data_IF_456682427650
#
_entry.id   IF_456682427650
#
_cell.length_a   1.000
_cell.length_b   1.000
_cell.length_c   1.000
_cell.angle_alpha   90.00
_cell.angle_beta   90.00
_cell.angle_gamma   90.00
#
_symmetry.space_group_name_H-M   'P 1'
#
loop_
_entity.id
_entity.type
_entity.pdbx_description
1 polymer ?
#
# COMPACT_ATOMS: atom_id res chain seq x y z
N UNK A 1 -8.69 -23.99 -24.34
CA UNK A 1 -9.01 -23.99 -22.96
C UNK A 1 -8.83 -22.53 -23.10
N UNK A 2 -9.52 -22.04 -21.90
CA UNK A 2 -9.73 -19.71 -21.61
C UNK A 2 -8.45 -20.05 -21.10
N UNK A 3 -7.75 -18.55 -21.06
CA UNK A 3 -6.85 -18.42 -20.11
C UNK A 3 -6.92 -17.98 -18.41
N UNK A 4 -7.89 -18.03 -18.46
CA UNK A 4 -8.86 -18.18 -16.71
C UNK A 4 -9.00 -19.47 -16.49
N UNK A 5 -8.68 -20.00 -17.11
CA UNK A 5 -8.90 -21.80 -16.14
C UNK A 5 -7.53 -22.22 -15.74
N UNK A 6 -6.21 -21.35 -16.40
CA UNK A 6 -4.99 -22.47 -15.96
C UNK A 6 -4.63 -21.13 -14.79
N UNK A 7 -4.97 -19.99 -15.03
CA UNK A 7 -4.42 -19.40 -13.44
C UNK A 7 -5.14 -19.66 -12.15
N UNK A 8 -6.45 -20.50 -12.69
CA UNK A 8 -6.76 -21.09 -11.04
C UNK A 8 -6.54 -21.89 -11.17
N UNK A 9 -5.88 -23.07 -11.88
CA UNK A 9 -5.05 -24.17 -12.01
C UNK A 9 -4.03 -24.28 -11.30
N UNK A 10 -3.20 -23.27 -11.40
CA UNK A 10 -1.92 -23.02 -10.99
C UNK A 10 -2.15 -22.45 -10.03
N UNK A 11 -3.05 -21.77 -8.96
CA UNK A 11 -3.04 -21.40 -7.44
C UNK A 11 -3.94 -22.30 -6.77
N UNK A 12 -4.69 -23.57 -7.48
CA UNK A 12 -5.25 -24.77 -6.58
C UNK A 12 -4.23 -26.20 -6.70
N UNK A 13 -3.19 -25.91 -7.94
CA UNK A 13 -2.15 -26.55 -7.56
C UNK A 13 -0.99 -26.96 -6.47
N UNK A 14 -0.96 -25.77 -5.68
CA UNK A 14 -0.24 -26.10 -4.62
C UNK A 14 -0.50 -25.98 -3.64
N UNK A 15 -1.98 -26.14 -3.33
CA UNK A 15 -2.83 -25.93 -2.02
C UNK A 15 -3.34 -27.97 -1.61
N UNK A 16 -3.12 -28.77 -2.85
CA UNK A 16 -2.99 -30.69 -2.25
C UNK A 16 -2.21 -31.01 -1.86
N UNK A 17 -1.04 -29.97 -1.30
CA UNK A 17 -0.06 -30.98 -0.20
C UNK A 17 -1.21 -31.30 1.02
N UNK A 18 -1.22 -32.71 1.19
CA UNK A 18 -1.98 -32.62 2.57
C UNK A 18 -1.41 -32.48 3.43
N UNK A 19 -2.61 -32.01 4.55
CA UNK A 19 -2.18 -31.14 5.86
C UNK A 19 -1.23 -32.71 6.76
N UNK A 20 -0.57 -32.16 6.97
CA UNK A 20 0.98 -32.81 7.89
C UNK A 20 -0.09 -32.68 9.32
N UNK A 21 -0.15 -33.89 9.85
CA UNK A 21 -0.98 -34.16 11.38
C UNK A 21 0.33 -33.14 12.30
N UNK A 22 -0.54 -32.30 13.17
CA UNK A 22 0.34 -31.07 13.75
C UNK A 22 1.85 -31.58 14.66
N UNK A 23 2.07 -32.73 14.60
CA UNK A 23 2.87 -33.43 16.14
C UNK A 23 4.24 -33.22 15.63
N UNK A 24 4.37 -33.13 13.80
CA UNK A 24 5.77 -32.87 13.49
C UNK A 24 6.29 -31.76 12.36
N UNK A 25 5.46 -31.03 12.42
CA UNK A 25 5.44 -29.64 11.90
C UNK A 25 6.50 -28.51 13.16
N UNK A 26 5.86 -29.17 14.18
CA UNK A 26 6.93 -28.24 15.30
C UNK A 26 8.35 -28.44 15.63
N UNK A 27 8.49 -30.00 15.35
CA UNK A 27 10.14 -30.00 15.46
C UNK A 27 11.23 -29.91 13.97
N UNK A 28 10.74 -29.30 13.39
CA UNK A 28 11.60 -28.74 11.73
C UNK A 28 11.85 -27.33 12.01
N UNK A 29 11.12 -26.20 12.95
CA UNK A 29 11.13 -24.66 12.96
C UNK A 29 12.24 -24.45 14.54
N UNK A 30 12.32 -25.75 14.99
CA UNK A 30 13.73 -25.52 16.30
C UNK A 30 14.86 -25.87 15.70
N UNK A 31 15.32 -25.63 14.46
CA UNK A 31 16.53 -26.15 13.78
C UNK A 31 17.17 -25.23 12.70
N UNK A 32 15.90 -24.10 12.67
CA UNK A 32 16.45 -22.86 11.46
C UNK A 32 17.26 -21.91 12.38
N UNK A 33 18.78 -22.13 11.71
CA UNK A 33 19.89 -21.14 12.28
C UNK A 33 19.55 -19.68 12.38
N UNK A 34 18.60 -19.27 11.48
CA UNK A 34 17.85 -17.95 11.67
C UNK A 34 16.61 -17.98 12.92
N UNK A 35 16.29 -18.92 13.30
CA UNK A 35 15.50 -18.68 14.61
C UNK A 35 16.50 -18.69 15.79
N UNK A 36 16.38 -17.07 16.38
CA UNK A 36 17.01 -17.10 17.35
C UNK A 36 16.82 -17.98 18.62
N UNK A 37 17.71 -18.53 19.69
CA UNK A 37 17.02 -19.07 20.80
C UNK A 37 16.75 -18.23 21.76
N UNK A 38 15.31 -18.24 21.96
CA UNK A 38 14.55 -17.45 22.68
C UNK A 38 13.67 -16.66 21.70
N UNK A 39 13.17 -16.94 20.95
CA UNK A 39 12.40 -16.43 20.24
C UNK A 39 11.23 -17.25 20.28
N UNK A 40 10.13 -16.94 20.52
CA UNK A 40 8.88 -17.60 21.01
C UNK A 40 8.68 -18.55 19.92
N UNK A 41 7.96 -19.72 20.10
CA UNK A 41 7.32 -20.41 19.17
C UNK A 41 5.60 -19.66 18.56
N UNK A 42 5.21 -20.13 17.45
CA UNK A 42 4.21 -18.84 16.85
C UNK A 42 2.65 -19.47 17.48
N UNK A 43 2.88 -20.41 18.56
CA UNK A 43 1.26 -20.90 19.50
C UNK A 43 1.72 -20.29 20.42
N UNK A 44 2.80 -19.49 21.35
CA UNK A 44 2.63 -18.61 22.42
C UNK A 44 3.17 -16.92 22.10
N UNK A 45 2.72 -16.75 21.16
CA UNK A 45 2.58 -15.48 21.08
C UNK A 45 2.07 -14.49 22.42
N UNK A 46 2.79 -13.70 23.51
CA UNK A 46 2.03 -12.87 24.10
C UNK A 46 1.12 -12.01 23.80
N UNK A 47 -0.18 -11.80 24.35
CA UNK A 47 -1.12 -10.80 24.01
C UNK A 47 -0.78 -9.39 23.28
N UNK A 48 0.96 -8.66 24.25
CA UNK A 48 1.62 -7.37 23.87
C UNK A 48 1.96 -7.83 22.58
N UNK A 49 2.46 -9.29 21.68
CA UNK A 49 2.91 -8.94 20.44
C UNK A 49 2.03 -7.77 19.26
N UNK A 50 2.87 -7.31 18.82
CA UNK A 50 2.17 -6.74 17.67
C UNK A 50 1.01 -7.22 16.43
N UNK A 51 -0.36 -6.80 17.15
CA UNK A 51 -1.43 -7.53 16.84
C UNK A 51 -1.32 -7.48 15.51
N UNK A 52 -0.57 -6.48 14.64
CA UNK A 52 -1.03 -6.48 13.07
C UNK A 52 -0.02 -7.46 12.74
N UNK A 53 0.85 -8.26 12.87
CA UNK A 53 1.77 -8.57 12.56
C UNK A 53 1.64 -10.37 12.70
N UNK A 54 0.27 -10.86 13.33
CA UNK A 54 -0.30 -12.18 13.46
C UNK A 54 -1.51 -12.27 13.40
N UNK A 55 -2.43 -10.94 13.23
CA UNK A 55 -3.99 -11.03 12.91
C UNK A 55 -3.96 -11.68 11.84
N UNK A 56 -5.10 -11.95 11.39
CA UNK A 56 -5.32 -12.46 10.00
C UNK A 56 -6.00 -11.35 9.39
N UNK A 57 -6.09 -10.67 8.40
CA UNK A 57 -6.55 -9.83 7.43
C UNK A 57 -8.00 -9.51 7.83
N UNK A 58 -8.38 -8.48 8.06
CA UNK A 58 -9.62 -7.77 8.74
C UNK A 58 -10.69 -7.69 6.99
N UNK A 59 -11.70 -7.99 6.74
CA UNK A 59 -12.92 -7.38 6.07
C UNK A 59 -13.72 -6.94 6.59
N UNK A 60 -13.56 -5.29 6.99
CA UNK A 60 -14.03 -4.41 7.97
C UNK A 60 -15.32 -3.78 6.91
N UNK A 61 -15.61 -4.10 5.23
CA UNK A 61 -16.36 -3.59 4.44
C UNK A 61 -17.70 -3.42 4.95
N UNK A 62 -18.84 -2.97 4.69
CA UNK A 62 -19.87 -3.24 5.10
C UNK A 62 -20.28 -3.28 4.16
N UNK A 63 -21.23 -4.70 3.97
CA UNK A 63 -21.27 -5.67 2.44
C UNK A 63 -22.39 -4.96 1.03
N UNK A 64 -22.56 -3.80 1.61
CA UNK A 64 -23.57 -3.28 0.42
C UNK A 64 -22.55 -2.21 -0.54
N UNK A 65 -21.22 -1.72 -0.42
CA UNK A 65 -20.67 -0.74 -0.86
C UNK A 65 -20.11 -1.65 -2.27
N UNK A 66 -20.37 -0.95 -3.41
CA UNK A 66 -19.76 -0.90 -4.56
C UNK A 66 -17.97 -1.04 -4.65
N UNK A 67 -17.41 -0.16 -3.79
CA UNK A 67 -16.24 0.33 -3.31
C UNK A 67 -15.36 0.17 -2.30
N UNK A 68 -14.09 -0.39 -2.25
CA UNK A 68 -13.56 -1.44 -1.57
C UNK A 68 -12.22 -1.29 -1.52
N UNK A 69 -12.12 -0.75 -0.32
CA UNK A 69 -10.20 -0.37 -0.21
C UNK A 69 -9.64 -1.48 -0.18
N UNK A 70 -8.17 -2.22 -0.42
CA UNK A 70 -8.13 -2.80 -0.40
C UNK A 70 -6.27 -3.12 -0.39
N UNK A 71 -5.64 -2.74 1.33
CA UNK A 71 -4.29 -2.72 1.58
C UNK A 71 -3.61 -4.20 1.15
N UNK A 72 -2.34 -3.67 0.28
CA UNK A 72 -1.89 -4.32 -0.58
C UNK A 72 -0.47 -4.24 0.17
N UNK A 73 -0.41 -3.65 0.95
CA UNK A 73 0.75 -2.85 1.64
C UNK A 73 1.66 -2.03 2.24
N UNK A 74 1.67 -2.05 3.60
CA UNK A 74 1.73 -1.22 4.95
C UNK A 74 3.01 -1.06 5.37
N UNK A 75 3.97 -1.23 4.87
CA UNK A 75 5.56 -1.15 5.20
C UNK A 75 6.46 0.43 5.07
N UNK A 76 7.38 0.50 5.25
CA UNK A 76 8.31 1.49 5.33
C UNK A 76 9.38 1.34 4.49
N UNK A 77 10.30 1.94 4.29
CA UNK A 77 11.47 1.45 3.64
C UNK A 77 12.42 1.00 4.61
N UNK A 78 11.87 0.54 5.77
CA UNK A 78 12.42 -0.11 6.95
C UNK A 78 12.48 -1.60 6.75
N UNK A 79 12.95 -2.56 6.52
CA UNK A 79 13.05 -3.83 6.06
C UNK A 79 11.99 -4.38 7.60
N UNK A 80 11.06 -5.04 6.45
CA UNK A 80 10.15 -5.89 7.68
C UNK A 80 9.37 -7.30 6.88
N UNK A 81 9.73 -8.14 7.05
CA UNK A 81 9.51 -9.46 6.55
C UNK A 81 7.86 -9.92 6.28
N UNK A 82 6.92 -8.77 7.05
CA UNK A 82 5.45 -9.56 7.17
C UNK A 82 5.02 -7.99 6.47
N UNK A 83 5.18 -6.94 6.14
CA UNK A 83 4.28 -6.29 5.07
C UNK A 83 5.60 -5.45 4.00
N UNK A 84 4.32 -5.68 2.93
CA UNK A 84 4.97 -5.13 1.89
C UNK A 84 5.08 -3.74 1.71
N UNK A 85 6.12 -2.91 0.60
CA UNK A 85 6.02 -1.72 0.55
C UNK A 85 4.77 -0.87 0.34
N UNK A 86 4.53 0.08 0.62
CA UNK A 86 3.76 1.12 0.38
C UNK A 86 2.66 1.11 -0.86
N UNK A 87 0.92 0.19 -0.97
CA UNK A 87 0.81 0.24 -2.16
C UNK A 87 -0.66 -0.60 -1.84
N UNK A 88 -1.50 -0.15 -2.72
CA UNK A 88 -3.12 0.12 -1.84
C UNK A 88 -3.55 0.22 -3.66
N UNK A 89 -5.34 -0.56 -3.79
CA UNK A 89 -6.42 -1.35 -4.73
C UNK A 89 -7.49 -0.59 -4.31
N UNK A 90 -7.88 0.32 -5.17
CA UNK A 90 -9.42 0.61 -5.01
C UNK A 90 -10.17 -0.09 -5.46
N UNK A 91 -11.16 -0.75 -5.43
CA UNK A 91 -11.86 -1.92 -5.62
C UNK A 91 -13.05 -0.71 -6.13
N UNK A 92 -13.82 -0.70 -7.45
CA UNK A 92 -14.65 -0.06 -7.47
C UNK A 92 -15.39 -1.35 -8.55
N UNK A 93 -16.74 -1.25 -8.17
CA UNK A 93 -17.78 -2.61 -9.29
C UNK A 93 -16.63 -3.43 -10.11
N UNK A 94 -15.82 -3.99 -8.84
CA UNK A 94 -14.77 -5.26 -9.21
C UNK A 94 -14.04 -4.81 -10.39
N UNK A 95 -13.70 -3.48 -10.18
CA UNK A 95 -12.06 -3.04 -11.76
C UNK A 95 -11.18 -2.12 -10.78
N UNK A 96 -9.86 -2.33 -10.59
CA UNK A 96 -9.22 -1.96 -9.24
C UNK A 96 -8.37 -0.72 -9.74
N UNK A 97 -8.14 0.11 -9.12
CA UNK A 97 -7.34 1.64 -8.96
C UNK A 97 -6.08 1.38 -8.30
N UNK A 98 -5.11 1.19 -8.92
CA UNK A 98 -4.19 0.90 -7.96
C UNK A 98 -3.15 2.23 -7.65
N UNK A 99 -2.89 2.63 -6.15
CA UNK A 99 -2.17 3.53 -5.62
C UNK A 99 -0.63 3.40 -4.96
N UNK A 100 0.44 3.91 -5.30
CA UNK A 100 1.63 3.18 -4.98
C UNK A 100 1.97 2.06 -5.46
N UNK A 101 3.33 1.77 -5.82
CA UNK A 101 3.42 -0.14 -5.77
C UNK A 101 4.86 0.09 -5.27
N UNK A 102 5.00 -0.27 -4.02
CA UNK A 102 6.08 -0.71 -3.10
C UNK A 102 6.77 -2.10 -3.32
N UNK A 103 8.07 -2.39 -2.82
CA UNK A 103 8.42 -3.67 -2.72
C UNK A 103 7.27 -4.81 -2.52
N UNK A 104 7.07 -6.07 -3.10
CA UNK A 104 6.08 -6.71 -3.34
C UNK A 104 5.15 -6.93 -3.33
N UNK A 105 4.47 -5.72 -4.39
CA UNK A 105 3.09 -5.56 -4.93
C UNK A 105 2.61 -6.76 -5.25
N UNK A 106 3.67 -7.33 -6.31
CA UNK A 106 2.54 -8.63 -6.64
C UNK A 106 2.25 -9.54 -6.33
N UNK A 107 3.05 -10.15 -5.03
CA UNK A 107 2.32 -10.93 -3.96
C UNK A 107 1.65 -10.58 -3.01
N UNK A 108 1.67 -9.09 -3.29
CA UNK A 108 0.54 -8.53 -2.29
C UNK A 108 -0.87 -8.74 -2.73
N UNK A 109 -0.98 -8.42 -4.23
CA UNK A 109 -1.78 -8.56 -5.08
C UNK A 109 -2.28 -9.91 -5.34
N UNK A 110 -1.64 -11.37 -5.00
CA UNK A 110 -2.27 -12.34 -5.20
C UNK A 110 -2.68 -13.06 -4.12
N UNK A 111 -1.33 -12.43 -2.92
CA UNK A 111 -2.03 -12.76 -1.04
C UNK A 111 -3.91 -12.30 -1.20
N UNK A 112 -3.80 -10.81 -1.48
CA UNK A 112 -4.92 -10.27 -0.64
C UNK A 112 -5.62 -11.03 -1.51
N UNK A 113 -6.03 -11.15 -2.97
CA UNK A 113 -6.74 -12.17 -3.99
C UNK A 113 -7.43 -13.45 -3.17
N UNK A 114 -6.46 -14.17 -2.64
CA UNK A 114 -6.73 -15.87 -2.01
C UNK A 114 -7.39 -15.47 -0.81
N UNK A 115 -7.07 -14.56 0.05
CA UNK A 115 -7.25 -14.35 1.46
C UNK A 115 -8.48 -13.87 2.00
N UNK A 116 -9.21 -13.12 0.64
CA UNK A 116 -10.01 -12.59 1.12
C UNK A 116 -11.28 -12.93 -0.11
N UNK A 117 -11.08 -13.89 -1.01
CA UNK A 117 -12.07 -14.78 -1.61
C UNK A 117 -12.32 -14.39 -3.07
N UNK A 118 -13.25 -15.39 -3.71
CA UNK A 118 -13.03 -14.98 -5.19
C UNK A 118 -13.69 -13.72 -5.88
N UNK A 119 -15.01 -13.09 -4.88
CA UNK A 119 -14.82 -11.47 -5.42
C UNK A 119 -13.27 -10.99 -5.57
N UNK A 120 -12.70 -10.92 -4.63
CA UNK A 120 -10.98 -10.28 -4.86
C UNK A 120 -10.26 -10.94 -5.96
N UNK A 121 -10.46 -12.58 -6.14
CA UNK A 121 -9.56 -13.70 -7.14
C UNK A 121 -10.13 -12.71 -8.50
N UNK A 122 -11.16 -12.61 -8.61
CA UNK A 122 -11.79 -12.06 -9.87
C UNK A 122 -11.20 -10.28 -10.27
N UNK A 123 -11.59 -9.57 -9.00
CA UNK A 123 -11.42 -7.88 -9.25
C UNK A 123 -9.97 -7.88 -9.02
N UNK A 124 -9.09 -8.58 -8.57
CA UNK A 124 -7.52 -8.25 -8.38
C UNK A 124 -6.99 -9.18 -9.77
N UNK A 125 -7.36 -9.70 -10.60
CA UNK A 125 -7.04 -10.25 -11.38
C UNK A 125 -5.84 -9.61 -12.70
N UNK A 126 -4.81 -10.18 -12.99
CA UNK A 126 -3.90 -9.54 -13.85
C UNK A 126 -4.02 -9.06 -15.38
N UNK A 127 -5.38 -9.14 -15.51
CA UNK A 127 -5.81 -8.74 -16.70
C UNK A 127 -6.66 -7.12 -16.50
N UNK A 128 -7.06 -6.79 -15.08
CA UNK A 128 -7.20 -6.03 -14.72
C UNK A 128 -6.73 -5.04 -14.36
N UNK A 129 -5.54 -5.49 -14.02
CA UNK A 129 -4.55 -4.40 -13.28
C UNK A 129 -3.89 -3.38 -14.36
N UNK A 130 -4.54 -2.13 -14.73
CA UNK A 130 -4.06 -1.20 -15.63
C UNK A 130 -3.46 0.28 -15.06
N UNK A 131 -4.46 0.52 -14.07
CA UNK A 131 -4.05 1.72 -13.45
C UNK A 131 -3.56 2.21 -12.43
N UNK A 132 -2.42 2.61 -12.26
CA UNK A 132 -1.76 3.05 -11.04
C UNK A 132 -1.42 4.47 -10.70
N UNK A 133 -1.50 4.76 -9.63
CA UNK A 133 -1.16 6.28 -9.39
C UNK A 133 -0.11 6.73 -8.43
N UNK A 134 0.52 6.83 -8.70
CA UNK A 134 2.08 7.12 -7.66
C UNK A 134 1.66 8.56 -6.74
N UNK A 135 2.01 8.42 -5.69
CA UNK A 135 2.01 9.75 -4.69
C UNK A 135 3.09 10.54 -5.05
N UNK A 136 4.45 10.03 -4.96
CA UNK A 136 6.17 10.59 -4.85
C UNK A 136 6.50 9.48 -5.25
N UNK A 137 7.96 10.06 -5.79
CA UNK A 137 9.08 9.44 -6.77
C UNK A 137 10.12 8.15 -5.28
N UNK A 138 9.69 7.99 -3.93
CA UNK A 138 10.43 7.69 -3.22
C UNK A 138 10.48 6.01 -3.50
N UNK A 139 11.43 5.40 -3.33
CA UNK A 139 11.89 4.18 -4.35
C UNK A 139 10.86 3.16 -3.20
N UNK A 140 10.52 3.06 -2.23
CA UNK A 140 9.32 2.39 -1.47
C UNK A 140 7.77 2.36 -1.94
N UNK A 141 7.68 3.66 -2.68
CA UNK A 141 6.34 3.69 -3.43
C UNK A 141 6.65 3.17 -5.05
N UNK A 142 7.69 3.62 -5.28
CA UNK A 142 7.82 3.12 -6.77
C UNK A 142 8.50 0.97 -7.04
N UNK A 143 9.31 1.19 -6.61
CA UNK A 143 10.50 -0.24 -6.53
C UNK A 143 9.70 -1.42 -7.31
N UNK A 144 7.93 -1.45 -6.98
CA UNK A 144 7.45 -2.64 -7.58
C UNK A 144 7.06 -2.49 -8.47
N UNK A 145 7.07 -1.54 -9.45
CA UNK A 145 6.55 -1.14 -10.34
C UNK A 145 7.10 -2.20 -11.50
N UNK A 146 7.89 -2.56 -11.86
CA UNK A 146 8.67 -3.18 -12.83
C UNK A 146 8.08 -4.78 -12.19
N UNK A 147 8.05 -4.80 -11.26
CA UNK A 147 7.07 -6.50 -11.06
C UNK A 147 5.78 -6.40 -11.87
N UNK A 148 4.49 -4.96 -11.43
CA UNK A 148 3.64 -5.11 -11.55
C UNK A 148 3.09 -4.87 -13.08
N UNK A 149 4.81 -4.22 -14.05
CA UNK A 149 4.30 -4.71 -15.40
C UNK A 149 4.60 -6.00 -15.69
N UNK A 150 5.83 -6.28 -15.43
CA UNK A 150 6.46 -7.19 -16.19
C UNK A 150 5.82 -9.23 -15.72
N UNK A 151 5.53 -8.95 -14.54
CA UNK A 151 5.14 -10.66 -14.40
C UNK A 151 3.24 -10.63 -14.70
N UNK A 152 2.81 -9.88 -15.19
CA UNK A 152 1.37 -10.15 -15.64
C UNK A 152 1.77 -10.39 -17.21
N UNK A 153 2.21 -9.52 -17.98
CA UNK A 153 2.93 -9.63 -19.30
C UNK A 153 3.47 -11.46 -19.20
N UNK A 154 4.84 -11.84 -18.17
CA UNK A 154 5.26 -13.03 -18.44
C UNK A 154 4.07 -14.37 -18.46
N UNK A 155 2.78 -13.84 -17.75
CA UNK A 155 1.57 -14.39 -18.28
C UNK A 155 0.57 -14.12 -18.96
N UNK A 156 1.08 -13.75 -20.15
CA UNK A 156 0.30 -13.46 -21.45
C UNK A 156 -0.59 -12.78 -21.54
N UNK A 157 -0.91 -11.94 -20.46
CA UNK A 157 -2.33 -11.01 -20.14
C UNK A 157 -1.28 -9.13 -21.07
N UNK A 158 -2.86 -9.11 -21.78
CA UNK A 158 -2.35 -8.15 -23.25
C UNK A 158 -2.48 -6.75 -22.30
N UNK A 159 -2.40 -6.48 -21.20
CA UNK A 159 -2.88 -5.26 -20.67
C UNK A 159 -1.68 -4.42 -20.26
N UNK A 160 -1.71 -3.26 -21.23
CA UNK A 160 -0.91 -2.00 -20.54
C UNK A 160 -1.29 -1.59 -19.39
N UNK A 161 -0.50 -0.44 -18.77
CA UNK A 161 -0.43 0.27 -18.15
C UNK A 161 -0.23 1.25 -18.28
N UNK A 162 -0.93 2.65 -17.60
CA UNK A 162 -1.35 3.50 -17.58
C UNK A 162 -0.68 4.30 -16.03
N UNK A 163 0.25 4.72 -15.54
CA UNK A 163 0.93 5.28 -14.56
C UNK A 163 0.67 6.86 -14.15
N UNK A 164 0.24 7.34 -13.62
CA UNK A 164 0.15 8.23 -13.10
C UNK A 164 0.76 9.27 -12.32
N UNK A 165 1.83 10.01 -11.93
CA UNK A 165 2.35 10.66 -11.04
C UNK A 165 3.29 11.71 -11.32
N UNK A 166 4.07 12.01 -10.65
CA UNK A 166 4.61 13.16 -10.36
C UNK A 166 6.04 13.55 -11.55
N UNK A 167 5.97 14.75 -12.07
CA UNK A 167 7.21 15.06 -13.12
C UNK A 167 8.27 13.95 -12.22
N UNK A 168 8.81 13.26 -13.61
CA UNK A 168 10.06 12.48 -13.56
C UNK A 168 9.38 10.93 -14.09
N UNK A 169 7.96 10.44 -13.59
CA UNK A 169 7.03 9.37 -13.78
C UNK A 169 7.45 9.41 -15.17
N UNK A 170 7.21 9.52 -16.35
CA UNK A 170 7.47 9.17 -17.63
C UNK A 170 8.89 8.96 -18.14
N UNK A 171 9.70 9.65 -17.61
CA UNK A 171 11.49 9.09 -17.78
C UNK A 171 11.92 7.45 -16.91
N UNK A 172 11.21 7.71 -15.76
CA UNK A 172 11.21 6.54 -14.74
C UNK A 172 10.71 5.15 -15.52
N UNK A 173 9.05 5.24 -16.23
CA UNK A 173 8.42 4.05 -16.88
C UNK A 173 9.60 3.70 -17.90
N UNK A 174 10.11 4.95 -19.03
CA UNK A 174 10.95 4.73 -19.62
C UNK A 174 12.01 3.98 -19.71
N UNK A 175 12.52 4.13 -18.32
CA UNK A 175 14.24 3.82 -18.42
C UNK A 175 13.41 1.89 -17.39
N UNK A 176 12.45 1.86 -16.73
CA UNK A 176 12.00 0.85 -16.31
C UNK A 176 12.10 -0.21 -17.89
N UNK A 177 11.32 0.32 -18.68
CA UNK A 177 10.94 -0.50 -19.90
C UNK A 177 12.05 -1.14 -20.57
N UNK A 178 13.17 0.53 -20.55
CA UNK A 178 14.17 -0.11 -21.49
C UNK A 178 15.37 -0.89 -20.72
N UNK A 179 15.13 -1.39 -19.18
CA UNK A 179 16.11 -1.87 -18.61
C UNK A 179 16.07 -2.96 -18.62
N UNK A 180 14.32 -3.78 -19.28
CA UNK A 180 14.03 -4.86 -19.54
C UNK A 180 13.82 -5.28 -20.80
N UNK A 181 14.14 -4.56 -21.60
CA UNK A 181 14.24 -4.52 -23.01
C UNK A 181 14.49 -5.86 -23.71
N UNK A 182 15.56 -6.70 -23.05
CA UNK A 182 15.80 -7.87 -23.62
C UNK A 182 14.89 -9.02 -23.46
N UNK A 183 14.25 -9.19 -21.84
CA UNK A 183 13.24 -10.41 -21.88
C UNK A 183 11.86 -9.88 -22.16
N UNK A 184 11.26 -8.22 -22.04
CA UNK A 184 10.47 -8.25 -23.10
C UNK A 184 10.54 -8.59 -24.54
N UNK A 185 11.47 -8.45 -25.73
CA UNK A 185 11.87 -9.15 -26.87
C UNK A 185 11.95 -10.22 -26.70
N UNK A 186 12.65 -11.15 -25.67
CA UNK A 186 12.23 -12.89 -25.85
C UNK A 186 11.27 -13.12 -25.80
N UNK A 187 9.62 -12.69 -24.35
CA UNK A 187 8.58 -13.42 -24.00
C UNK A 187 7.73 -12.78 -25.68
N UNK A 188 8.01 -11.99 -26.61
CA UNK A 188 7.44 -11.32 -27.47
C UNK A 188 7.83 -12.42 -28.58
N UNK A 189 9.11 -12.80 -29.03
CA UNK A 189 9.47 -13.58 -29.73
C UNK A 189 8.82 -14.85 -29.17
N UNK A 190 8.34 -15.60 -28.11
CA UNK A 190 8.17 -16.57 -27.55
C UNK A 190 6.32 -16.56 -27.35
N UNK A 191 6.04 -15.65 -28.27
CA UNK A 191 4.43 -15.18 -28.26
C UNK A 191 3.11 -14.24 -27.61
N UNK A 192 3.88 -13.72 -26.36
CA UNK A 192 3.21 -12.87 -25.42
C UNK A 192 2.75 -11.50 -26.43
N UNK A 193 1.76 -11.44 -25.86
CA UNK A 193 1.27 -10.01 -26.75
C UNK A 193 1.92 -8.87 -26.68
N UNK A 194 2.55 -7.96 -27.44
CA UNK A 194 3.63 -6.72 -26.97
C UNK A 194 2.38 -5.49 -26.18
N UNK A 195 1.37 -5.64 -26.01
CA UNK A 195 0.43 -4.82 -25.16
C UNK A 195 1.10 -5.04 -23.75
N UNK A 196 1.33 -6.10 -23.56
CA UNK A 196 1.68 -6.94 -22.32
C UNK A 196 2.36 -5.93 -21.65
N UNK A 197 3.65 -5.70 -22.38
CA UNK A 197 4.57 -5.33 -22.21
C UNK A 197 5.02 -3.66 -22.07
N UNK A 198 4.18 -3.05 -22.42
CA UNK A 198 3.86 -1.79 -22.56
C UNK A 198 3.36 -1.41 -21.68
N UNK A 199 4.28 0.31 -20.95
CA UNK A 199 3.71 1.11 -19.61
C UNK A 199 3.53 2.70 -20.32
N UNK A 200 3.12 3.51 -20.39
CA UNK A 200 2.41 5.16 -20.28
C UNK A 200 2.78 5.63 -18.94
N UNK A 201 3.92 6.57 -18.74
CA UNK A 201 3.92 7.51 -17.60
C UNK A 201 3.45 8.86 -18.03
N UNK A 202 1.95 8.95 -17.05
CA UNK A 202 1.16 10.48 -17.51
C UNK A 202 1.65 11.56 -15.78
N UNK A 203 2.70 12.50 -16.38
CA UNK A 203 3.04 13.78 -15.32
C UNK A 203 1.84 14.21 -14.55
N UNK A 204 1.77 14.53 -14.18
CA UNK A 204 0.94 15.20 -12.82
C UNK A 204 1.53 17.15 -13.39
N UNK A 205 0.72 17.71 -13.25
CA UNK A 205 1.17 19.36 -13.51
C UNK A 205 0.03 19.76 -13.02
N UNK A 206 -0.18 19.93 -11.64
CA UNK A 206 -0.82 20.90 -11.04
C UNK A 206 -0.21 21.79 -9.98
N UNK A 207 -0.22 22.96 -9.60
CA UNK A 207 0.33 24.31 -8.80
C UNK A 207 -0.34 23.58 -7.88
N UNK A 208 -1.56 23.34 -7.59
CA UNK A 208 -2.23 23.17 -6.41
C UNK A 208 -3.10 21.65 -6.15
N UNK A 209 -4.00 21.62 -7.20
CA UNK A 209 -4.88 20.43 -7.64
C UNK A 209 -5.50 20.54 -9.13
N UNK A 210 -5.94 19.24 -9.27
CA UNK A 210 -6.53 19.07 -10.36
C UNK A 210 -7.42 17.55 -10.91
N UNK A 211 -8.19 17.45 -11.75
CA UNK A 211 -8.21 16.47 -12.27
C UNK A 211 -7.33 15.24 -13.41
N UNK A 212 -6.93 14.03 -12.40
CA UNK A 212 -6.13 13.19 -13.20
C UNK A 212 -6.65 12.17 -13.89
N UNK A 213 -7.64 11.59 -14.00
CA UNK A 213 -8.01 10.51 -14.39
C UNK A 213 -9.72 10.16 -13.95
N UNK A 214 -11.02 10.26 -15.23
CA UNK A 214 -12.21 9.98 -14.73
C UNK A 214 -12.71 9.02 -15.79
N UNK A 215 -13.23 7.82 -14.93
CA UNK A 215 -14.15 7.18 -16.16
C UNK A 215 -15.72 7.01 -15.50
N UNK A 216 -16.53 5.84 -15.72
CA UNK A 216 -18.04 5.64 -15.31
C UNK A 216 -17.24 5.04 -13.65
N UNK A 217 -16.32 4.91 -13.46
CA UNK A 217 -16.64 4.48 -11.77
C UNK A 217 -16.36 5.17 -10.97
N UNK A 218 -15.03 5.98 -11.48
CA UNK A 218 -14.74 6.82 -10.71
C UNK A 218 -14.01 8.04 -11.10
N UNK A 219 -13.95 9.42 -10.25
CA UNK A 219 -13.24 10.66 -10.51
C UNK A 219 -12.03 10.55 -9.69
N UNK A 220 -10.86 10.38 -9.87
CA UNK A 220 -9.42 10.36 -9.31
C UNK A 220 -9.13 12.14 -9.55
N UNK A 221 -8.88 12.88 -8.66
CA UNK A 221 -8.57 14.27 -8.42
C UNK A 221 -7.03 14.12 -7.50
N UNK A 222 -5.74 14.97 -7.77
CA UNK A 222 -4.89 15.38 -7.19
C UNK A 222 -4.42 16.13 -6.82
N UNK A 223 -3.90 16.42 -5.52
CA UNK A 223 -3.59 17.74 -4.87
C UNK A 223 -2.66 17.87 -3.91
N UNK A 224 -1.92 18.76 -4.31
CA UNK A 224 -0.03 18.85 -4.05
C UNK A 224 0.13 19.11 -2.58
N UNK A 225 0.81 17.97 -2.19
CA UNK A 225 1.56 18.18 -0.93
C UNK A 225 2.89 18.57 -0.67
N UNK A 226 3.65 18.21 0.40
CA UNK A 226 4.94 18.29 1.00
C UNK A 226 5.28 17.67 1.34
N UNK A 227 5.99 17.02 0.80
CA UNK A 227 7.13 15.90 1.44
C UNK A 227 8.42 16.16 1.51
N UNK A 228 9.41 16.85 2.38
CA UNK A 228 10.66 17.12 2.48
C UNK A 228 10.83 18.13 1.11
N UNK A 229 12.58 17.37 0.54
CA UNK A 229 12.90 17.85 -0.77
C UNK A 229 11.88 17.83 -2.04
N UNK A 230 11.31 17.02 -2.00
CA UNK A 230 10.52 16.50 -3.34
C UNK A 230 9.38 17.65 -3.37
N UNK A 231 9.70 18.33 -4.47
CA UNK A 231 8.67 19.07 -4.86
C UNK A 231 7.57 19.02 -5.36
N UNK A 232 7.51 17.37 -5.99
CA UNK A 232 6.36 16.96 -6.71
C UNK A 232 5.66 15.92 -5.72
N UNK A 233 5.05 15.94 -5.23
CA UNK A 233 4.19 15.37 -4.44
C UNK A 233 2.61 15.18 -4.24
N UNK A 234 1.76 14.25 -4.23
CA UNK A 234 0.61 14.37 -4.57
C UNK A 234 -0.42 13.34 -3.42
N UNK A 235 -1.42 13.92 -2.66
CA UNK A 235 -2.48 13.07 -2.07
C UNK A 235 -3.24 12.96 -3.47
N UNK A 236 -4.46 11.33 -3.21
CA UNK A 236 -5.30 11.23 -4.48
C UNK A 236 -6.34 11.63 -3.70
N UNK A 237 -7.61 11.88 -4.56
CA UNK A 237 -8.66 11.36 -3.75
C UNK A 237 -9.59 10.86 -5.20
N UNK A 238 -10.31 10.08 -4.63
CA UNK A 238 -10.93 9.01 -5.42
C UNK A 238 -12.38 9.25 -5.02
N UNK A 239 -13.58 9.70 -5.92
CA UNK A 239 -14.58 9.80 -5.77
C UNK A 239 -15.60 9.19 -6.56
N UNK A 240 -16.04 7.76 -6.09
CA UNK A 240 -17.01 7.30 -6.67
C UNK A 240 -18.43 7.52 -6.01
N UNK A 241 -19.72 6.35 -6.50
CA UNK A 241 -20.87 6.84 -6.54
C UNK A 241 -21.53 6.53 -4.97
N UNK A 242 -20.94 5.67 -4.32
CA UNK A 242 -20.92 5.44 -3.00
C UNK A 242 -19.97 5.71 -1.72
N UNK A 243 -18.87 6.54 -2.16
CA UNK A 243 -17.65 6.74 -1.18
C UNK A 243 -16.71 7.69 -1.76
N UNK A 244 -16.05 8.35 -1.18
CA UNK A 244 -14.47 9.08 -0.90
C UNK A 244 -13.72 8.43 -0.29
N UNK A 245 -12.68 7.93 -0.85
CA UNK A 245 -11.38 7.72 -0.21
C UNK A 245 -10.05 8.65 -0.53
N UNK A 246 -9.58 9.34 0.23
CA UNK A 246 -8.34 9.94 -0.02
C UNK A 246 -7.01 8.55 0.25
N UNK A 247 -5.99 9.21 -0.08
CA UNK A 247 -4.69 8.53 -0.04
C UNK A 247 -4.12 10.10 0.10
N UNK A 248 -3.37 10.19 1.23
CA UNK A 248 -2.17 11.33 1.27
C UNK A 248 -1.26 11.21 0.68
N UNK A 249 -0.55 9.85 0.71
CA UNK A 249 0.68 9.46 0.20
C UNK A 249 1.33 10.16 1.31
N UNK A 250 2.84 10.53 1.41
CA UNK A 250 4.08 10.74 2.82
C UNK A 250 3.68 12.13 2.76
N UNK A 251 3.46 12.82 3.83
CA UNK A 251 3.53 13.82 3.71
C UNK A 251 3.50 14.59 5.17
N UNK A 252 4.02 15.99 5.00
CA UNK A 252 4.87 16.67 6.19
C UNK A 252 3.85 17.32 7.09
N UNK A 253 4.41 19.28 7.39
CA UNK A 253 3.37 19.54 8.30
C UNK A 253 2.29 19.85 7.34
N UNK A 254 1.20 20.44 8.51
CA UNK A 254 0.23 20.97 8.17
C UNK A 254 0.02 21.57 6.95
N UNK A 255 -0.87 21.30 5.72
CA UNK A 255 -0.81 22.15 4.56
C UNK A 255 -2.64 21.80 4.42
N UNK A 256 -3.38 23.26 3.65
CA UNK A 256 -4.50 23.21 3.50
C UNK A 256 -4.95 22.19 2.56
N UNK A 257 -4.11 21.83 0.93
CA UNK A 257 -3.90 20.90 0.41
C UNK A 257 -4.33 19.43 1.03
N UNK A 258 -3.94 18.55 1.59
CA UNK A 258 -3.95 17.78 2.01
C UNK A 258 -6.00 18.04 2.97
N UNK A 259 -6.25 18.99 3.27
CA UNK A 259 -7.67 19.10 3.88
C UNK A 259 -8.40 18.81 3.04
N UNK A 260 -8.09 19.84 1.93
CA UNK A 260 -9.13 20.19 0.71
C UNK A 260 -9.35 18.68 0.10
N UNK A 261 -7.97 17.78 -0.27
CA UNK A 261 -8.41 16.36 -0.53
C UNK A 261 -9.22 15.61 -0.09
N UNK A 262 -8.69 16.02 1.53
CA UNK A 262 -9.67 15.09 2.45
C UNK A 262 -10.80 15.38 2.74
N UNK A 263 -11.27 16.37 2.22
CA UNK A 263 -12.72 16.92 2.63
C UNK A 263 -13.80 15.90 2.69
N UNK A 264 -14.81 15.99 3.84
CA UNK A 264 -15.83 14.49 3.56
C UNK A 264 -15.55 13.02 3.50
N UNK A 265 -13.94 12.70 3.60
CA UNK A 265 -13.61 11.77 3.25
C UNK A 265 -14.62 10.41 3.80
N UNK A 266 -15.06 9.06 3.15
CA UNK A 266 -15.44 8.54 4.40
C UNK A 266 -13.60 7.51 4.67
N UNK A 267 -13.13 7.27 3.84
CA UNK A 267 -11.50 6.74 4.56
C UNK A 267 -10.90 7.82 4.04
N UNK A 268 -10.00 8.10 5.04
CA UNK A 268 -8.35 8.81 4.51
C UNK A 268 -7.47 7.46 5.09
N UNK A 269 -6.66 7.26 3.97
CA UNK A 269 -5.55 6.04 4.28
C UNK A 269 -4.51 7.14 4.15
N UNK A 270 -3.34 7.24 5.91
CA UNK A 270 -2.58 8.23 5.80
C UNK A 270 -1.46 7.21 6.61
N UNK A 271 -0.26 7.72 6.68
CA UNK A 271 0.97 7.94 6.77
C UNK A 271 1.16 8.63 8.22
N UNK A 272 1.96 8.00 9.37
CA UNK A 272 2.07 8.84 10.46
C UNK A 272 3.15 8.03 11.03
N UNK A 273 4.16 9.29 12.06
CA UNK A 273 5.13 8.49 12.79
C UNK A 273 4.64 9.08 14.16
N UNK A 274 4.87 8.09 14.94
CA UNK A 274 5.10 8.41 16.34
C UNK A 274 5.39 9.49 17.26
N UNK A 275 5.27 10.36 17.71
CA UNK A 275 6.13 10.93 18.65
C UNK A 275 6.66 10.61 19.45
N UNK A 276 5.78 9.67 20.86
CA UNK A 276 6.11 9.60 21.99
C UNK A 276 7.48 8.45 21.64
N UNK A 277 7.75 7.87 20.76
CA UNK A 277 9.00 6.79 20.44
C UNK A 277 10.58 7.50 19.45
N UNK A 278 9.89 8.82 19.04
CA UNK A 278 10.28 9.17 18.02
C UNK A 278 12.34 9.73 18.59
N UNK A 279 12.83 9.61 19.78
CA UNK A 279 14.15 9.27 20.25
C UNK A 279 14.65 8.34 20.12
N UNK A 280 13.83 7.17 18.93
CA UNK A 280 14.31 5.82 18.85
C UNK A 280 15.12 6.08 17.52
N UNK A 281 14.23 6.96 16.61
CA UNK A 281 14.19 7.29 15.04
C UNK A 281 16.25 6.49 14.66
N UNK A 282 16.28 6.05 13.77
CA UNK A 282 17.30 5.70 13.32
C UNK A 282 17.95 6.74 12.56
N UNK A 283 17.19 8.23 12.12
CA UNK A 283 17.82 8.87 11.52
C UNK A 283 17.03 10.38 11.84
N UNK A 284 17.53 11.44 11.81
CA UNK A 284 16.68 12.86 11.83
C UNK A 284 17.56 13.70 12.26
N UNK A 285 18.51 13.12 13.38
CA UNK A 285 19.76 14.13 14.03
C UNK A 285 19.95 13.28 15.34
N UNK A 286 20.76 13.60 16.29
CA UNK A 286 21.30 13.00 17.34
C UNK A 286 20.42 13.52 18.55
N UNK A 287 19.70 14.78 18.82
CA UNK A 287 18.82 14.92 19.99
C UNK A 287 17.56 14.72 19.33
N UNK A 288 16.39 14.93 20.25
CA UNK A 288 14.91 14.61 19.90
C UNK A 288 14.55 15.74 19.50
N UNK A 289 14.71 17.12 19.96
CA UNK A 289 14.45 18.17 18.77
C UNK A 289 14.75 18.37 17.62
N UNK A 290 16.09 17.84 17.23
CA UNK A 290 16.16 17.61 15.72
C UNK A 290 15.43 16.44 15.44
N UNK A 291 15.49 15.39 15.83
CA UNK A 291 14.59 14.20 15.05
C UNK A 291 13.29 15.11 14.86
N UNK A 292 12.70 15.28 15.58
CA UNK A 292 10.95 15.99 15.66
C UNK A 292 11.13 17.03 14.55
N UNK A 293 12.18 18.28 14.47
CA UNK A 293 12.16 19.29 13.28
C UNK A 293 12.25 18.47 12.05
N UNK A 294 13.36 17.10 11.97
CA UNK A 294 13.58 16.91 10.55
C UNK A 294 12.35 16.16 9.91
N UNK A 295 11.59 14.92 11.13
CA UNK A 295 10.76 13.97 10.72
C UNK A 295 9.77 14.56 10.44
N UNK A 296 9.14 15.28 11.14
CA UNK A 296 7.96 16.08 10.80
C UNK A 296 7.64 16.96 9.63
N UNK A 297 8.86 17.40 9.16
CA UNK A 297 8.86 17.97 7.77
C UNK A 297 8.73 17.43 6.75
N UNK A 298 8.89 16.07 7.04
CA UNK A 298 8.80 15.01 6.06
C UNK A 298 7.33 14.09 6.40
N UNK A 299 7.04 14.12 7.39
CA UNK A 299 5.65 13.06 7.96
C UNK A 299 4.66 13.49 8.58
N UNK A 300 3.49 12.94 8.63
CA UNK A 300 2.79 13.51 10.01
C UNK A 300 3.09 13.06 11.06
N UNK A 301 3.21 13.95 11.89
CA UNK A 301 2.85 13.95 13.38
C UNK A 301 1.24 13.21 13.98
N UNK A 302 1.10 12.51 14.88
CA UNK A 302 -0.29 12.68 14.88
C UNK A 302 -1.06 13.38 15.60
N UNK A 303 -0.54 14.31 15.71
CA UNK A 303 -1.39 15.82 16.16
C UNK A 303 -1.55 16.54 14.52
N UNK A 304 -1.26 16.89 13.17
CA UNK A 304 -1.15 17.01 12.64
C UNK A 304 -2.33 16.42 11.83
N UNK A 305 -2.18 15.12 12.02
CA UNK A 305 -3.19 13.80 11.27
C UNK A 305 -4.69 13.89 11.54
N UNK A 306 -4.26 14.07 13.09
CA UNK A 306 -5.58 14.51 13.82
C UNK A 306 -6.43 15.85 13.35
N UNK A 307 -5.50 16.67 13.34
CA UNK A 307 -5.79 17.96 13.12
C UNK A 307 -6.67 18.12 11.64
N UNK A 308 -5.95 17.79 10.33
CA UNK A 308 -6.46 17.53 9.03
C UNK A 308 -7.60 16.83 9.16
N UNK A 309 -7.91 15.78 9.53
CA UNK A 309 -9.01 14.93 9.47
C UNK A 309 -9.94 15.27 10.69
N UNK A 310 -9.86 15.80 11.12
CA UNK A 310 -11.47 17.59 12.06
C UNK A 310 -11.83 18.06 10.32
N UNK A 311 -10.88 18.39 11.17
CA UNK A 311 -11.03 19.95 9.88
C UNK A 311 -11.82 19.55 8.79
N UNK A 312 -11.39 18.50 7.80
CA UNK A 312 -12.13 17.62 6.90
C UNK A 312 -13.08 17.13 6.91
N UNK A 313 -13.70 16.77 8.18
CA UNK A 313 -14.58 15.98 8.21
C UNK A 313 -14.26 13.92 8.09
N UNK A 314 -13.88 14.05 8.14
CA UNK A 314 -13.13 12.11 7.89
C UNK A 314 -13.50 11.68 8.62
N UNK A 315 -14.71 10.43 8.03
CA UNK A 315 -15.08 9.38 8.95
C UNK A 315 -14.35 8.42 9.65
N UNK A 316 -13.25 8.10 8.62
CA UNK A 316 -12.46 6.85 9.15
C UNK A 316 -11.23 7.67 8.41
N UNK A 317 -9.72 6.99 9.80
CA UNK A 317 -8.75 7.13 9.08
C UNK A 317 -7.80 5.17 9.39
N UNK A 318 -7.70 4.93 7.78
CA UNK A 318 -6.66 3.78 7.89
C UNK A 318 -4.97 4.40 8.09
N UNK A 319 -4.80 3.82 9.18
CA UNK A 319 -3.04 3.82 9.19
C UNK A 319 -2.66 2.98 8.50
N UNK A 320 -1.31 3.66 7.52
CA UNK A 320 -0.79 3.01 6.51
C UNK A 320 0.84 2.97 6.69
N UNK A 321 1.58 2.73 5.84
CA UNK A 321 3.11 3.32 6.03
C UNK A 321 3.14 4.03 7.40
N UNK A 322 3.15 2.85 8.71
CA UNK A 322 3.45 3.57 10.08
C UNK A 322 4.91 3.82 10.49
N UNK A 323 5.02 4.54 10.86
CA UNK A 323 6.64 4.92 12.03
C UNK A 323 6.77 4.94 13.19
N UNK A 324 6.74 3.76 13.67
CA UNK A 324 6.54 3.72 15.17
C UNK A 324 7.95 2.88 15.28
N UNK A 325 9.18 3.60 16.16
CA UNK A 325 9.89 3.95 16.56
C UNK A 325 10.38 3.19 18.44
N UNK A 326 10.53 1.92 18.20
CA UNK A 326 10.58 1.45 19.59
C UNK A 326 11.86 0.59 20.19
N UNK A 327 12.23 0.57 21.08
CA UNK A 327 13.39 0.67 21.61
C UNK A 327 14.00 -1.18 21.24
N UNK A 328 13.10 -1.96 20.40
CA UNK A 328 13.62 -2.87 19.99
C UNK A 328 12.63 -4.43 20.84
N UNK A 329 11.54 -4.17 21.50
CA UNK A 329 10.99 -4.90 22.60
C UNK A 329 9.78 -4.94 22.14
N UNK A 330 8.55 -4.06 21.44
CA UNK A 330 7.54 -4.74 20.77
C UNK A 330 6.98 -3.70 20.08
N UNK A 331 6.72 -3.37 18.68
CA UNK A 331 5.82 -2.89 17.71
C UNK A 331 4.42 -2.96 18.70
N UNK A 332 4.18 -1.71 19.23
CA UNK A 332 2.53 -1.48 19.61
C UNK A 332 2.24 -0.52 18.40
N UNK A 333 1.25 -1.43 17.51
CA UNK A 333 0.27 -1.17 16.63
C UNK A 333 -0.65 -0.36 16.75
N UNK A 334 -1.55 -0.34 18.30
CA UNK A 334 -2.13 0.11 19.16
C UNK A 334 -1.18 1.35 19.70
N UNK A 335 -0.26 2.00 19.66
CA UNK A 335 0.72 3.05 20.26
C UNK A 335 0.13 4.21 19.09
N UNK A 336 0.45 3.70 17.59
CA UNK A 336 -0.07 5.10 17.09
C UNK A 336 -1.17 5.46 17.02
N UNK A 337 -2.47 4.67 17.06
CA UNK A 337 -4.12 4.58 17.42
C UNK A 337 -4.30 5.71 18.41
N UNK A 338 -3.34 5.23 19.34
CA UNK A 338 -3.72 6.07 20.50
C UNK A 338 -3.24 7.49 20.72
N UNK A 339 -1.87 7.89 20.27
CA UNK A 339 -1.47 8.97 19.70
C UNK A 339 -2.36 10.23 19.12
N UNK A 340 -2.95 9.42 18.26
CA UNK A 340 -4.27 10.19 17.11
C UNK A 340 -5.13 10.58 17.48
N UNK A 341 -6.17 9.61 18.59
CA UNK A 341 -6.71 9.77 19.89
C UNK A 341 -6.73 10.29 20.65
N UNK A 342 -5.53 10.62 21.38
CA UNK A 342 -4.92 11.57 21.94
C UNK A 342 -5.09 13.03 21.69
N UNK A 343 -4.43 12.93 20.32
CA UNK A 343 -4.57 14.24 19.81
C UNK A 343 -5.84 14.57 19.47
N UNK A 344 -6.84 14.24 19.48
CA UNK A 344 -8.24 14.67 19.46
C UNK A 344 -9.34 13.96 18.32
N UNK A 345 -8.41 13.11 17.60
CA UNK A 345 -9.43 12.36 16.25
C UNK A 345 -10.45 11.94 17.15
N UNK A 346 -11.95 12.16 16.28
CA UNK A 346 -13.16 11.40 16.88
C UNK A 346 -13.91 10.56 16.26
N UNK A 347 -13.10 10.23 14.89
CA UNK A 347 -13.66 9.56 13.78
C UNK A 347 -13.28 7.57 14.52
N UNK A 348 -13.66 6.74 12.83
CA UNK A 348 -13.18 5.70 13.29
C UNK A 348 -11.73 5.69 12.82
N UNK A 349 -10.86 4.46 13.84
CA UNK A 349 -9.35 4.29 13.34
C UNK A 349 -8.71 3.21 13.77
N UNK A 350 -8.20 3.03 12.17
CA UNK A 350 -7.84 1.48 12.31
C UNK A 350 -6.15 1.06 11.86
N UNK A 351 -5.19 1.34 12.72
CA UNK A 351 -3.94 0.42 11.57
C UNK A 351 -4.48 -0.74 11.32
N UNK A 352 -3.82 -0.62 9.87
CA UNK A 352 -3.95 -1.62 8.83
C UNK A 352 -3.07 -2.61 8.79
N UNK A 353 -2.98 -3.96 7.95
CA UNK A 353 -2.17 -5.02 7.74
C UNK A 353 -2.16 -5.16 6.25
N UNK A 354 -1.54 -5.56 5.54
CA UNK A 354 -1.76 -6.50 4.16
C UNK A 354 -2.42 -7.07 4.27
N UNK A 355 -3.60 -6.80 3.41
CA UNK A 355 -4.55 -7.59 3.13
C UNK A 355 -5.92 -7.62 3.70
N UNK A 356 -5.89 -6.20 4.53
CA UNK A 356 -7.03 -5.83 5.19
C UNK A 356 -8.03 -5.20 3.68
N UNK A 357 -9.36 -5.14 4.11
CA UNK A 357 -10.11 -4.53 3.23
C UNK A 357 -11.52 -3.66 3.92
N UNK A 358 -11.22 -2.66 3.30
CA UNK A 358 -12.22 -1.23 4.55
C UNK A 358 -13.25 -1.30 3.57
#
# INVERSE_FOLDING_TARGET
MKSTDFFVLMFCGFIAVGRPSDARAQSSYNNDPFVQPGIITPLTLPDSWPINIHRNPRNISTGDTNTKLVILGTGTPLPNPYRSGPSYALVVSGYPYLVDAGEGIWRSIARAALVNGDEFTRSLSPEKLKYLFVTHLHEDHTVGIPSLLLNPFKLNYPTSKEIFGPTGIREMISHIVAAWKVDIAAEISDGSPPEGGRATGHEINFEESGLVYEDANVTVEAFRTIHGPLEDTFAYRFTTKDRIVTFTGDGGPYHQNIVNAAMNADVLVAEVVTEDNIQYAPWGGDTVEEKKERIFSFHFSPAVLARIANEANVKTIVLSHEQNYNSGEEYDALGLVKEVIAAGFEGAIYSAIDSDVY
#
